data_IF_066344540771
#
_entry.id   IF_066344540771
#
_cell.length_a   1.000
_cell.length_b   1.000
_cell.length_c   1.000
_cell.angle_alpha   90.00
_cell.angle_beta   90.00
_cell.angle_gamma   90.00
#
_symmetry.space_group_name_H-M   'P 1'
#
loop_
_entity.id
_entity.type
_entity.pdbx_description
1 polymer ?
#
# COMPACT_ATOMS: atom_id res chain seq x y z
N UNK A 1 -17.36 44.11 6.28
CA UNK A 1 -16.36 42.61 6.67
C UNK A 1 -16.44 41.65 5.26
N UNK A 2 -15.78 41.74 4.65
CA UNK A 2 -15.52 41.42 3.59
C UNK A 2 -14.90 39.52 3.51
N UNK A 3 -16.01 38.64 3.13
CA UNK A 3 -15.21 37.21 3.66
C UNK A 3 -14.76 37.16 2.24
N UNK A 4 -13.02 36.49 2.44
CA UNK A 4 -12.18 36.49 1.66
C UNK A 4 -12.24 35.01 1.24
N UNK A 5 -13.18 34.52 0.00
CA UNK A 5 -13.19 33.09 -0.72
C UNK A 5 -11.93 32.57 -0.57
N UNK A 6 -11.32 31.60 0.26
CA UNK A 6 -10.06 30.69 0.15
C UNK A 6 -10.58 30.26 -1.89
N UNK A 7 -10.52 30.26 -2.67
CA UNK A 7 -10.26 28.94 -3.76
C UNK A 7 -9.25 28.43 -3.51
N UNK A 8 -9.85 26.98 -2.81
CA UNK A 8 -9.30 25.87 -3.09
C UNK A 8 -8.83 25.10 -4.65
N UNK A 9 -7.79 25.48 -5.21
CA UNK A 9 -7.99 24.53 -6.29
C UNK A 9 -7.33 23.28 -6.39
N UNK A 10 -8.05 22.18 -6.34
CA UNK A 10 -7.99 20.41 -6.24
C UNK A 10 -7.30 19.86 -7.51
N UNK A 11 -6.20 19.96 -7.36
CA UNK A 11 -4.98 18.88 -8.35
C UNK A 11 -5.42 17.66 -8.30
N UNK A 12 -5.92 16.96 -9.17
CA UNK A 12 -5.46 15.09 -9.03
C UNK A 12 -4.50 14.65 -9.13
N UNK A 13 -4.15 13.76 -8.71
CA UNK A 13 -2.39 13.62 -8.30
C UNK A 13 -2.20 12.90 -10.03
N UNK A 14 -1.26 12.78 -10.28
CA UNK A 14 -0.67 12.63 -11.84
C UNK A 14 -0.44 10.79 -11.83
N UNK A 15 -0.20 10.58 -12.78
CA UNK A 15 -0.35 9.09 -13.22
C UNK A 15 1.23 8.71 -12.53
N UNK A 16 2.26 9.45 -12.53
CA UNK A 16 3.74 9.42 -11.81
C UNK A 16 3.68 9.11 -10.13
N UNK A 17 2.69 10.36 -10.13
CA UNK A 17 2.41 9.94 -7.90
C UNK A 17 1.75 9.03 -7.69
N UNK A 18 0.76 8.47 -8.82
CA UNK A 18 -0.11 7.23 -8.42
C UNK A 18 0.79 6.14 -8.36
N UNK A 19 1.48 5.61 -9.30
CA UNK A 19 2.27 4.86 -9.54
C UNK A 19 3.48 4.46 -7.89
N UNK A 20 3.82 5.57 -8.07
CA UNK A 20 4.54 6.00 -6.74
C UNK A 20 3.83 5.63 -5.43
N UNK A 21 3.25 6.07 -5.25
CA UNK A 21 2.26 5.95 -3.68
C UNK A 21 1.76 4.32 -4.43
N UNK A 22 1.37 3.49 -5.10
CA UNK A 22 1.11 2.38 -5.10
C UNK A 22 2.88 1.45 -5.07
N UNK A 23 3.32 1.86 -5.19
CA UNK A 23 4.93 1.21 -4.88
C UNK A 23 5.02 1.53 -3.20
N UNK A 24 5.10 2.43 -2.85
CA UNK A 24 4.93 2.68 -1.36
C UNK A 24 3.83 2.28 -0.60
N UNK A 25 3.04 2.35 -1.00
CA UNK A 25 1.67 1.38 0.06
C UNK A 25 1.33 0.45 -0.18
N UNK A 26 2.14 -0.72 -1.57
CA UNK A 26 1.46 -2.20 -1.77
C UNK A 26 3.15 -2.72 -1.04
N UNK A 27 4.26 -2.00 -1.63
CA UNK A 27 5.78 -2.18 -1.30
C UNK A 27 6.03 -1.93 0.78
N UNK A 28 6.19 -0.97 0.67
CA UNK A 28 6.72 -0.33 2.11
C UNK A 28 5.63 -0.81 2.85
N UNK A 29 4.69 -0.13 3.44
CA UNK A 29 4.39 0.12 4.14
C UNK A 29 3.33 -0.62 4.52
N UNK A 30 2.51 -1.64 3.85
CA UNK A 30 2.18 -3.13 3.86
C UNK A 30 3.16 -4.12 4.08
N UNK A 31 4.32 -4.16 3.65
CA UNK A 31 5.41 -4.94 4.41
C UNK A 31 5.50 -4.91 6.12
N UNK A 32 6.01 -3.41 6.04
CA UNK A 32 6.11 -2.96 7.46
C UNK A 32 4.98 -2.92 8.44
N UNK A 33 3.88 -2.49 7.87
CA UNK A 33 2.55 -3.32 9.07
C UNK A 33 2.54 -4.36 9.84
N UNK A 34 2.77 -5.25 8.49
CA UNK A 34 2.73 -6.16 8.66
C UNK A 34 3.86 -7.37 9.41
N UNK A 35 4.68 -7.01 9.51
CA UNK A 35 6.18 -7.23 10.29
C UNK A 35 5.53 -6.19 11.91
N UNK A 36 5.44 -5.08 11.92
CA UNK A 36 4.79 -4.46 13.33
C UNK A 36 3.31 -5.46 13.83
N UNK A 37 2.55 -6.00 12.84
CA UNK A 37 1.13 -6.58 13.47
C UNK A 37 1.92 -7.88 14.05
N UNK A 38 2.97 -8.79 13.04
CA UNK A 38 3.63 -9.65 13.53
C UNK A 38 4.36 -9.54 15.00
N UNK A 39 4.96 -8.99 14.86
CA UNK A 39 5.85 -8.38 16.55
C UNK A 39 5.06 -8.38 17.88
N UNK A 40 3.52 -7.94 17.47
CA UNK A 40 2.61 -7.29 18.19
C UNK A 40 2.26 -8.79 19.01
N UNK A 41 1.50 -9.25 17.99
CA UNK A 41 0.57 -10.37 18.18
C UNK A 41 1.22 -11.79 18.40
N UNK A 42 2.80 -11.61 17.46
CA UNK A 42 3.63 -13.23 18.00
C UNK A 42 3.47 -14.38 17.26
N UNK A 43 1.99 -13.98 16.27
CA UNK A 43 1.60 -15.23 15.77
C UNK A 43 1.25 -14.75 13.83
N UNK A 44 1.74 -15.79 12.89
CA UNK A 44 1.22 -15.46 11.51
C UNK A 44 -0.34 -15.83 11.04
N UNK A 45 -0.93 -16.30 12.17
CA UNK A 45 -2.71 -17.33 12.01
C UNK A 45 -3.20 -15.89 11.39
N UNK A 46 -3.06 -14.38 11.79
CA UNK A 46 -4.07 -13.91 11.42
C UNK A 46 -3.74 -13.13 9.56
N UNK A 47 -2.64 -13.65 8.77
CA UNK A 47 -1.97 -13.77 7.35
C UNK A 47 -2.41 -14.14 6.45
N UNK A 48 -3.93 -13.73 5.90
CA UNK A 48 -4.56 -14.44 5.01
C UNK A 48 -3.89 -15.17 3.97
N UNK A 49 -3.00 -14.40 3.31
CA UNK A 49 -2.23 -15.17 2.34
C UNK A 49 -1.23 -16.38 2.87
N UNK A 50 -1.34 -17.71 2.25
CA UNK A 50 -0.69 -18.58 2.94
C UNK A 50 0.79 -18.98 2.47
N UNK A 51 1.34 -18.47 1.32
CA UNK A 51 2.60 -17.68 1.52
C UNK A 51 3.51 -17.22 2.57
N UNK A 52 3.04 -16.14 2.08
CA UNK A 52 3.16 -14.89 3.10
C UNK A 52 3.26 -15.36 4.64
N UNK A 53 1.88 -15.84 4.90
CA UNK A 53 1.92 -17.06 6.23
C UNK A 53 3.30 -18.08 6.38
N UNK A 54 3.72 -18.78 5.65
CA UNK A 54 5.46 -19.70 5.39
C UNK A 54 6.43 -18.46 5.73
N UNK A 55 6.17 -17.47 4.65
CA UNK A 55 7.70 -16.59 4.80
C UNK A 55 7.82 -15.67 6.27
N UNK A 56 6.35 -15.42 6.65
CA UNK A 56 6.91 -14.83 8.27
C UNK A 56 7.36 -15.64 9.43
N UNK A 57 6.78 -17.15 9.37
CA UNK A 57 7.29 -18.08 10.05
C UNK A 57 8.95 -18.42 9.59
N UNK A 58 9.47 -18.23 8.60
CA UNK A 58 11.07 -18.63 8.52
C UNK A 58 11.90 -17.08 8.97
N UNK A 59 11.22 -16.34 7.48
CA UNK A 59 12.31 -15.49 7.26
C UNK A 59 11.67 -14.27 7.48
N UNK A 60 11.35 -13.26 8.50
CA UNK A 60 9.79 -12.34 8.60
C UNK A 60 10.35 -11.54 7.58
N UNK A 61 11.47 -10.58 7.69
CA UNK A 61 12.14 -9.45 7.03
C UNK A 61 12.10 -10.02 5.60
N UNK A 62 11.85 -11.20 4.74
CA UNK A 62 11.69 -11.60 3.35
C UNK A 62 10.70 -11.05 3.15
N UNK A 63 9.58 -10.72 3.78
CA UNK A 63 8.20 -10.15 3.34
C UNK A 63 8.23 -8.82 2.85
N UNK A 64 9.14 -8.23 3.89
CA UNK A 64 9.14 -6.63 3.17
C UNK A 64 10.03 -6.91 1.89
N UNK A 65 11.11 -7.21 1.63
CA UNK A 65 11.89 -7.27 0.59
C UNK A 65 10.93 -7.95 -0.52
N UNK A 66 10.62 -8.84 -0.58
CA UNK A 66 9.83 -9.41 -1.18
C UNK A 66 8.35 -8.83 -1.93
N UNK A 67 7.66 -7.77 -0.93
CA UNK A 67 6.32 -7.21 -0.98
C UNK A 67 7.41 -5.74 -2.19
N UNK A 68 8.14 -5.35 -1.37
CA UNK A 68 8.86 -4.22 -2.03
C UNK A 68 9.57 -4.20 -3.89
N UNK A 69 9.90 -5.58 -3.66
CA UNK A 69 10.62 -6.12 -4.85
C UNK A 69 9.54 -5.93 -6.10
N UNK A 70 8.55 -6.67 -5.45
CA UNK A 70 7.00 -6.86 -6.42
C UNK A 70 6.48 -5.58 -6.89
N UNK A 71 6.18 -4.73 -6.21
CA UNK A 71 5.43 -3.71 -6.12
C UNK A 71 6.49 -2.67 -7.03
N UNK A 72 7.79 -2.62 -6.69
CA UNK A 72 8.74 -1.76 -7.44
C UNK A 72 8.34 -2.67 -8.82
N UNK A 73 8.65 -3.97 -9.27
CA UNK A 73 8.68 -4.20 -10.52
C UNK A 73 7.30 -3.67 -11.28
N UNK A 74 6.32 -4.14 -10.51
CA UNK A 74 4.93 -3.54 -11.08
C UNK A 74 4.65 -1.86 -11.41
N UNK A 75 5.46 -1.06 -10.07
CA UNK A 75 5.42 0.46 -10.55
C UNK A 75 6.33 0.79 -11.97
N UNK A 76 7.56 0.14 -12.15
CA UNK A 76 8.36 0.12 -13.27
C UNK A 76 7.79 0.07 -14.30
N UNK A 77 6.74 -1.55 -14.21
CA UNK A 77 6.15 -1.93 -15.65
C UNK A 77 5.17 -0.84 -15.65
N UNK A 78 4.58 -0.15 -15.18
CA UNK A 78 3.32 1.19 -14.96
C UNK A 78 3.72 1.91 -15.89
N UNK A 79 5.46 2.56 -15.17
CA UNK A 79 5.85 3.01 -16.10
C UNK A 79 6.34 3.29 -17.39
N UNK A 80 6.85 2.53 -17.86
CA UNK A 80 7.26 1.91 -19.11
C UNK A 80 5.81 1.57 -20.07
N UNK A 81 4.70 1.20 -19.43
CA UNK A 81 2.98 1.18 -20.40
C UNK A 81 2.48 2.07 -20.01
N UNK A 82 2.91 3.61 -19.73
CA UNK A 82 2.16 4.85 -19.27
C UNK A 82 1.22 4.91 -20.08
N UNK A 83 1.81 5.12 -21.70
CA UNK A 83 0.96 5.73 -22.34
C UNK A 83 -0.27 4.76 -23.05
N UNK A 84 0.18 3.13 -22.95
CA UNK A 84 -1.31 2.18 -22.94
C UNK A 84 -2.11 2.71 -21.56
N UNK A 85 -2.02 2.56 -20.40
CA UNK A 85 -2.67 2.66 -19.40
C UNK A 85 -3.67 3.90 -19.51
N UNK A 86 -2.62 5.17 -19.81
CA UNK A 86 -3.66 6.61 -20.11
C UNK A 86 -4.25 6.38 -20.82
N UNK A 87 -4.28 5.59 -21.78
CA UNK A 87 -5.37 5.48 -22.75
C UNK A 87 -6.91 4.66 -22.49
N UNK A 88 -6.66 4.11 -21.49
CA UNK A 88 -7.58 3.48 -20.81
C UNK A 88 -8.93 3.88 -19.88
N UNK A 89 -10.09 3.98 -20.61
CA UNK A 89 -10.90 4.88 -19.56
C UNK A 89 -11.11 4.18 -18.00
N UNK A 90 -10.56 5.72 -17.01
CA UNK A 90 -10.98 4.83 -15.88
C UNK A 90 -9.86 4.60 -14.96
N UNK A 91 -8.12 4.77 -15.79
CA UNK A 91 -6.97 4.50 -15.47
C UNK A 91 -7.02 5.09 -13.93
N UNK A 92 -7.33 6.59 -13.87
CA UNK A 92 -7.02 7.36 -12.82
C UNK A 92 -7.42 6.73 -11.45
N UNK A 93 -8.99 6.67 -11.67
CA UNK A 93 -10.08 6.36 -10.13
C UNK A 93 -9.78 4.55 -9.88
N UNK A 94 -9.13 3.91 -10.78
CA UNK A 94 -8.61 2.42 -10.43
C UNK A 94 -7.02 2.57 -9.74
N UNK A 95 -6.37 3.44 -10.35
CA UNK A 95 -5.02 3.18 -9.65
C UNK A 95 -5.10 3.79 -8.24
N UNK A 96 -5.70 5.03 -8.19
CA UNK A 96 -6.30 5.82 -6.95
C UNK A 96 -7.08 4.31 -5.58
N UNK A 97 -8.39 3.77 -5.99
CA UNK A 97 -8.90 2.82 -5.86
C UNK A 97 -7.67 1.22 -5.63
N UNK A 98 -6.73 0.68 -6.06
CA UNK A 98 -6.01 0.28 -5.85
C UNK A 98 -5.10 0.91 -4.52
N UNK A 99 -4.70 1.93 -4.36
CA UNK A 99 -3.32 2.89 -3.50
C UNK A 99 -4.45 2.72 -2.05
N UNK A 100 -5.80 3.39 -2.49
CA UNK A 100 -6.41 3.20 -1.08
C UNK A 100 -6.42 1.87 0.10
N UNK A 101 -6.85 0.93 -1.06
CA UNK A 101 -6.62 -0.50 -0.48
C UNK A 101 -5.90 -1.00 0.22
N UNK A 102 -4.65 -0.65 -0.25
CA UNK A 102 -3.25 -1.36 0.28
C UNK A 102 -3.50 -0.37 1.22
N UNK A 103 -3.51 0.74 1.61
CA UNK A 103 -3.97 1.68 2.44
C UNK A 103 -4.57 1.22 3.32
N UNK A 104 -5.82 0.98 3.17
CA UNK A 104 -6.81 0.43 4.31
C UNK A 104 -6.03 -0.93 4.94
N UNK A 105 -5.80 -1.72 4.04
CA UNK A 105 -5.00 -3.21 4.33
C UNK A 105 -3.74 -2.71 5.33
N UNK A 106 -3.39 -1.56 5.40
CA UNK A 106 -1.56 -1.38 6.19
C UNK A 106 -2.47 -0.85 7.23
N UNK A 107 -3.42 -0.16 7.34
CA UNK A 107 -4.15 0.63 8.54
C UNK A 107 -4.76 -0.93 9.29
N UNK A 108 -5.43 -1.45 8.69
CA UNK A 108 -5.73 -3.16 9.32
C UNK A 108 -4.60 -3.25 10.22
N UNK A 109 -3.68 -3.57 9.20
CA UNK A 109 -2.34 -4.62 10.35
C UNK A 109 -1.81 -3.48 11.29
N UNK A 110 -1.95 -2.02 11.26
CA UNK A 110 -1.71 -1.50 12.65
C UNK A 110 -2.82 -1.44 13.37
N UNK A 111 -3.67 -1.68 13.37
CA UNK A 111 -4.82 -1.98 14.02
C UNK A 111 -4.56 -3.30 14.80
N UNK A 112 -4.61 -3.99 14.26
CA UNK A 112 -4.29 -5.30 14.95
C UNK A 112 -2.92 -5.36 15.73
N UNK A 113 -1.56 -4.95 15.26
CA UNK A 113 -0.86 -4.64 16.14
C UNK A 113 -1.23 -3.45 17.62
N UNK A 114 -2.19 -2.73 17.73
CA UNK A 114 -2.48 -1.57 18.23
C UNK A 114 -3.78 -2.81 19.72
N UNK A 115 -5.01 -3.51 18.51
CA UNK A 115 -5.07 -4.24 19.33
C UNK A 115 -4.57 -5.56 20.59
N UNK A 116 -3.79 -6.23 19.83
CA UNK A 116 -2.44 -6.52 20.81
C UNK A 116 -1.83 -6.08 21.89
N UNK A 117 -1.40 -4.64 21.76
CA UNK A 117 -1.46 -3.62 23.06
C UNK A 117 -2.82 -3.92 24.00
N UNK A 118 -3.42 -4.01 24.06
CA UNK A 118 -4.50 -4.09 25.09
C UNK A 118 -4.96 -5.33 25.60
N UNK A 119 -4.66 -6.40 24.82
CA UNK A 119 -5.16 -8.19 25.36
C UNK A 119 -4.15 -8.48 26.46
#
# INVERSE_FOLDING_TARGET
>A
MAVRSVRMSFEPPSYVELVFSLVLVWGFADGLSTLVALSFTGTAALEYNPWIRQLLLYAPLTVLVLKSAVALYVGVVLLELREFVERTPGWRPWLTGVVAIGALTSLGNVYVAMAAVWV
#
